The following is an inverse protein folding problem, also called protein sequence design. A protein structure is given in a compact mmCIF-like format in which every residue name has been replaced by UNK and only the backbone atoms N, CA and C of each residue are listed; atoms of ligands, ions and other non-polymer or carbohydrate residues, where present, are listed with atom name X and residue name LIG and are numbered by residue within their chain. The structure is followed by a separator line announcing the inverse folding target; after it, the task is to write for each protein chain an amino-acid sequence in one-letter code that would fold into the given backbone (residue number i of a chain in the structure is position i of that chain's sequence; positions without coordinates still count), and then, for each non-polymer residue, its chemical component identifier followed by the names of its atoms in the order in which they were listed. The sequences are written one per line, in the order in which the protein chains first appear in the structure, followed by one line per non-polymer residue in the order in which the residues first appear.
data_IF_964609911683
#
_entry.id   IF_964609911683
#
_cell.length_a   1.000
_cell.length_b   1.000
_cell.length_c   1.000
_cell.angle_alpha   90.00
_cell.angle_beta   90.00
_cell.angle_gamma   90.00
#
_symmetry.space_group_name_H-M   'P 1'
#
loop_
_entity.id
_entity.type
_entity.pdbx_description
1 polymer ?
#
# COMPACT_ATOMS: atom_id res chain seq x y z
N UNK A 1 -12.31 -25.46 56.09
CA UNK A 1 -10.73 -25.32 56.42
C UNK A 1 -10.38 -23.61 55.88
N UNK A 2 -10.63 -22.75 56.93
CA UNK A 2 -9.91 -21.27 56.90
C UNK A 2 -8.57 -21.23 56.37
N UNK A 3 -8.09 -20.01 55.71
CA UNK A 3 -7.12 -19.03 56.30
C UNK A 3 -7.49 -18.02 54.96
N UNK A 4 -8.10 -16.57 56.01
CA UNK A 4 -8.16 -15.40 55.45
C UNK A 4 -7.23 -14.74 55.12
N UNK A 5 -6.10 -14.27 54.57
CA UNK A 5 -5.47 -13.17 54.18
C UNK A 5 -5.64 -11.81 54.23
N UNK A 6 -4.70 -10.93 55.59
CA UNK A 6 -5.22 -9.69 55.72
C UNK A 6 -3.73 -9.17 54.98
N UNK A 7 -3.97 -8.34 54.11
CA UNK A 7 -3.07 -7.51 53.38
C UNK A 7 -2.39 -5.70 53.77
N UNK A 8 -1.71 -5.33 55.03
CA UNK A 8 -1.91 -4.23 55.55
C UNK A 8 -1.87 -2.54 54.36
N UNK A 9 -2.83 -1.97 55.01
CA UNK A 9 -2.89 -0.77 54.37
C UNK A 9 -1.65 0.12 55.09
N UNK A 10 -0.88 1.13 54.30
CA UNK A 10 0.19 1.45 54.65
C UNK A 10 -0.12 2.66 54.29
N UNK A 11 -0.58 3.65 55.69
CA UNK A 11 -0.87 4.99 55.06
C UNK A 11 0.36 5.88 55.89
N UNK A 12 0.81 6.28 54.64
CA UNK A 12 2.18 7.28 55.05
C UNK A 12 1.48 8.60 54.62
N UNK A 13 1.18 9.39 55.69
CA UNK A 13 1.10 10.46 55.43
C UNK A 13 2.60 11.89 55.47
N UNK A 14 2.68 11.90 54.56
CA UNK A 14 3.87 13.26 54.16
C UNK A 14 3.65 14.17 54.10
N UNK A 15 3.64 14.57 55.83
CA UNK A 15 3.22 16.47 55.65
C UNK A 15 5.19 17.14 55.56
N UNK A 16 5.34 17.40 54.30
CA UNK A 16 6.24 18.28 53.74
C UNK A 16 5.82 19.53 53.38
N UNK A 17 5.73 20.53 53.84
CA UNK A 17 5.43 22.21 53.92
C UNK A 17 7.11 22.38 53.48
N UNK A 18 7.86 22.10 51.97
CA UNK A 18 8.77 22.75 51.31
C UNK A 18 8.47 24.00 50.18
N UNK A 19 9.14 24.80 50.69
CA UNK A 19 9.08 26.34 49.75
C UNK A 19 9.17 26.08 48.48
N UNK A 20 8.03 26.25 47.36
CA UNK A 20 8.16 25.68 45.87
C UNK A 20 8.87 26.43 45.32
N UNK A 21 10.41 25.44 44.91
CA UNK A 21 10.59 25.43 43.41
C UNK A 21 9.91 25.32 42.35
N UNK A 22 9.73 26.25 41.53
CA UNK A 22 9.27 26.31 40.28
C UNK A 22 9.61 24.24 39.27
N UNK A 23 9.89 23.81 40.10
CA UNK A 23 10.47 22.19 39.17
C UNK A 23 9.46 22.37 37.50
N UNK A 24 9.74 22.94 36.76
CA UNK A 24 9.61 22.80 34.93
C UNK A 24 9.69 21.32 35.17
N UNK A 25 8.68 20.36 35.33
CA UNK A 25 8.60 19.50 34.66
C UNK A 25 8.70 19.37 33.00
N UNK A 26 9.53 18.69 32.63
CA UNK A 26 9.19 18.65 30.96
C UNK A 26 8.40 17.61 30.60
N UNK A 27 7.92 18.49 29.43
CA UNK A 27 6.63 17.75 29.20
C UNK A 27 6.74 16.78 28.40
N UNK A 28 6.22 15.96 28.83
CA UNK A 28 5.95 13.99 28.79
C UNK A 28 5.51 13.90 26.83
N UNK A 29 5.83 14.00 26.29
CA UNK A 29 4.94 13.62 24.91
C UNK A 29 4.51 12.91 25.07
N UNK A 30 3.20 12.83 24.77
CA UNK A 30 2.85 11.18 24.98
C UNK A 30 2.97 10.96 23.32
N UNK A 31 3.18 9.01 23.73
CA UNK A 31 3.14 8.64 22.44
C UNK A 31 1.36 8.90 21.21
N UNK A 32 2.22 9.15 19.24
CA UNK A 32 1.40 9.48 18.67
C UNK A 32 -0.09 8.70 19.00
N UNK A 33 -1.40 9.13 18.69
CA UNK A 33 -2.32 8.39 18.53
C UNK A 33 -2.67 7.55 17.73
N UNK A 34 -2.88 5.69 18.27
CA UNK A 34 -3.38 5.23 17.13
C UNK A 34 -4.85 4.84 16.95
N UNK A 35 -5.19 4.82 15.62
CA UNK A 35 -6.27 4.88 15.00
C UNK A 35 -6.85 3.33 15.35
N UNK A 36 -7.89 2.59 16.05
CA UNK A 36 -8.54 1.33 16.35
C UNK A 36 -9.79 1.17 15.43
N UNK A 37 -9.43 0.22 14.98
CA UNK A 37 -10.75 -0.48 14.05
C UNK A 37 -9.98 0.44 12.04
N UNK A 38 -11.14 0.07 11.71
CA UNK A 38 -11.31 -0.02 10.10
C UNK A 38 -11.54 1.65 9.66
N UNK A 39 -10.85 2.52 9.20
CA UNK A 39 -11.07 3.44 8.68
C UNK A 39 -11.80 3.15 7.28
N UNK A 40 -12.75 3.35 7.19
CA UNK A 40 -13.98 3.65 6.22
C UNK A 40 -14.83 5.33 5.45
N UNK A 41 -14.23 5.01 4.11
CA UNK A 41 -14.44 6.66 3.55
C UNK A 41 -15.19 6.16 2.46
N UNK A 42 -16.24 6.65 2.30
CA UNK A 42 -17.82 5.79 1.08
C UNK A 42 -18.44 7.69 1.07
N UNK A 43 -19.04 7.43 -0.37
CA UNK A 43 -19.92 8.55 -0.74
C UNK A 43 -18.95 9.21 -1.62
N UNK A 44 -19.04 10.49 -1.35
CA UNK A 44 -18.21 11.53 -2.64
C UNK A 44 -16.87 11.93 -1.55
N UNK A 45 -16.60 11.43 -0.38
CA UNK A 45 -16.06 11.98 0.62
C UNK A 45 -14.39 12.16 0.41
N UNK A 46 -13.85 13.13 1.27
CA UNK A 46 -12.19 13.24 0.59
C UNK A 46 -11.73 13.27 1.94
N UNK A 47 -11.25 12.20 2.34
CA UNK A 47 -10.24 12.39 3.09
C UNK A 47 -9.06 12.79 3.18
N UNK A 48 -8.32 13.65 4.04
CA UNK A 48 -6.75 13.79 3.68
C UNK A 48 -5.94 13.47 4.98
N UNK A 49 -4.83 12.57 4.62
CA UNK A 49 -3.90 12.14 6.30
C UNK A 49 -2.70 13.10 5.71
N UNK A 50 -1.96 13.58 7.01
CA UNK A 50 -0.72 14.55 6.51
C UNK A 50 -0.15 13.97 8.19
N UNK A 51 1.34 14.02 7.93
CA UNK A 51 1.97 13.41 8.82
C UNK A 51 2.20 12.01 9.33
N UNK A 52 2.12 11.73 10.58
CA UNK A 52 2.53 10.62 11.16
C UNK A 52 1.34 9.62 11.63
N UNK A 53 0.50 8.47 11.24
CA UNK A 53 -0.55 8.17 11.75
C UNK A 53 -0.25 6.72 12.15
N UNK A 54 -0.72 5.68 12.67
CA UNK A 54 -0.59 4.84 13.49
C UNK A 54 -2.11 3.96 13.08
N UNK A 55 -2.28 3.02 12.13
CA UNK A 55 -3.26 2.50 12.29
C UNK A 55 -3.14 0.76 12.85
N UNK A 56 -4.61 0.61 13.53
CA UNK A 56 -4.80 -0.71 13.80
C UNK A 56 -6.17 -1.55 13.30
N UNK A 57 -5.99 -1.40 12.32
CA UNK A 57 -7.07 -1.50 11.26
C UNK A 57 -6.94 -0.88 9.60
N UNK A 58 -7.96 -1.47 8.93
CA UNK A 58 -7.76 -1.56 7.53
C UNK A 58 -8.02 -0.04 7.28
N UNK A 59 -8.10 0.60 6.11
CA UNK A 59 -8.32 1.69 5.70
C UNK A 59 -9.05 1.33 4.12
N UNK A 60 -10.28 1.38 3.94
CA UNK A 60 -11.23 1.21 3.18
C UNK A 60 -11.78 1.93 2.43
N UNK A 61 -12.14 2.51 1.18
CA UNK A 61 -12.12 3.37 0.54
C UNK A 61 -13.51 3.22 -0.44
N UNK A 62 -14.63 3.23 -0.73
CA UNK A 62 -15.78 3.22 -1.00
C UNK A 62 -16.49 3.87 -2.11
N UNK A 63 -17.11 3.70 -3.23
CA UNK A 63 -18.08 4.13 -3.94
C UNK A 63 -17.51 5.24 -5.10
N UNK A 64 -17.54 6.56 -4.60
CA UNK A 64 -16.56 7.92 -5.23
C UNK A 64 -16.05 8.52 -4.22
N UNK A 65 -15.72 8.23 -2.97
CA UNK A 65 -14.71 8.34 -1.86
C UNK A 65 -13.08 8.88 -2.22
N UNK A 66 -12.53 9.27 -1.75
CA UNK A 66 -11.01 9.69 -2.34
C UNK A 66 -10.10 9.72 -0.72
N UNK A 67 -9.11 9.17 -0.91
CA UNK A 67 -8.01 9.05 0.11
C UNK A 67 -6.75 9.94 -0.28
N UNK A 68 -6.38 10.77 0.15
CA UNK A 68 -5.02 11.76 0.04
C UNK A 68 -4.19 11.28 1.04
N UNK A 69 -3.19 11.17 0.86
CA UNK A 69 -2.37 10.56 1.59
C UNK A 69 -1.09 12.16 1.34
N UNK A 70 -0.33 12.65 1.82
CA UNK A 70 0.27 14.02 1.84
C UNK A 70 1.16 14.22 2.98
N UNK A 71 2.41 14.02 2.45
CA UNK A 71 3.61 13.87 3.07
C UNK A 71 3.22 13.71 4.54
N UNK A 72 2.87 11.79 4.63
CA UNK A 72 2.45 11.06 5.46
C UNK A 72 3.36 10.15 5.33
N UNK A 73 3.08 9.44 6.77
CA UNK A 73 3.76 8.26 7.05
C UNK A 73 2.62 7.28 7.71
N UNK A 74 2.09 6.20 6.87
CA UNK A 74 1.19 5.76 7.56
C UNK A 74 1.43 3.97 7.60
N UNK A 75 1.71 3.87 9.21
CA UNK A 75 1.88 2.84 9.95
C UNK A 75 1.83 1.93 10.44
N UNK A 76 1.37 0.74 9.88
CA UNK A 76 0.11 -0.51 10.52
C UNK A 76 0.57 -1.07 11.76
N UNK A 77 -0.29 -1.45 12.71
CA UNK A 77 0.77 -2.07 13.95
C UNK A 77 -0.08 -3.57 13.91
N UNK A 78 -0.37 -3.97 12.48
CA UNK A 78 -0.25 -5.51 12.50
C UNK A 78 0.43 -6.66 13.30
N UNK A 79 0.02 -7.95 13.30
CA UNK A 79 1.04 -8.81 14.13
C UNK A 79 1.49 -10.02 13.01
N UNK A 80 0.32 -10.07 12.17
CA UNK A 80 0.83 -11.09 11.11
C UNK A 80 0.73 -10.54 9.64
N UNK A 81 1.25 -10.86 8.83
CA UNK A 81 1.15 -10.11 7.13
C UNK A 81 0.09 -10.46 6.66
N UNK A 82 -0.55 -9.00 6.17
CA UNK A 82 -1.43 -9.24 5.32
C UNK A 82 -3.14 -9.05 6.59
N UNK A 83 -2.62 -8.98 7.87
CA UNK A 83 -3.61 -8.83 8.99
C UNK A 83 -4.94 -7.01 8.10
N UNK A 84 -4.05 -5.96 8.14
CA UNK A 84 -4.92 -5.04 7.57
C UNK A 84 -4.54 -4.82 6.15
N UNK A 85 -4.89 -3.94 5.33
CA UNK A 85 -4.99 -3.89 4.25
C UNK A 85 -5.47 -2.33 3.71
N UNK A 86 -5.30 -1.61 2.61
CA UNK A 86 -5.96 -0.03 2.38
C UNK A 86 -6.37 -0.85 0.94
N UNK A 87 -8.03 -0.96 0.94
CA UNK A 87 -8.97 -1.19 0.14
C UNK A 87 -9.98 -0.28 -0.23
N UNK A 88 -10.03 -0.49 -1.78
CA UNK A 88 -10.53 0.59 -2.82
C UNK A 88 -11.46 -0.61 -3.37
N UNK A 89 -12.83 -0.37 -3.52
CA UNK A 89 -13.73 -1.24 -4.43
C UNK A 89 -15.03 -0.70 -4.06
N UNK A 90 -16.35 -1.29 -4.59
CA UNK A 90 -17.43 -1.26 -4.52
C UNK A 90 -17.53 0.44 -5.32
N UNK A 91 -17.61 0.26 -6.42
CA UNK A 91 -17.53 1.69 -7.27
C UNK A 91 -18.81 2.08 -7.77
N UNK A 92 -20.00 2.13 -6.82
CA UNK A 92 -21.27 2.21 -7.00
C UNK A 92 -21.67 3.31 -7.69
N UNK A 93 -21.48 3.59 -8.92
CA UNK A 93 -21.71 4.79 -10.01
C UNK A 93 -20.42 5.78 -9.73
N UNK A 94 -19.43 5.03 -9.37
CA UNK A 94 -18.29 5.79 -8.73
C UNK A 94 -16.74 5.45 -8.88
N UNK A 95 -15.77 6.19 -8.43
CA UNK A 95 -14.42 5.38 -8.63
C UNK A 95 -13.35 6.01 -7.73
N UNK A 96 -13.43 5.13 -6.60
CA UNK A 96 -12.66 5.09 -5.34
C UNK A 96 -11.24 5.63 -5.62
N UNK A 97 -10.55 6.66 -4.79
CA UNK A 97 -9.49 6.79 -5.27
C UNK A 97 -8.55 7.00 -4.09
N UNK A 98 -7.15 6.67 -4.97
CA UNK A 98 -5.62 6.80 -3.43
C UNK A 98 -4.95 7.73 -4.48
N UNK A 99 -4.74 8.40 -3.46
CA UNK A 99 -3.71 9.96 -4.33
C UNK A 99 -2.82 9.78 -3.14
N UNK A 100 -1.33 9.15 -3.39
CA UNK A 100 -0.23 8.92 -2.61
C UNK A 100 0.95 10.34 -3.06
N UNK A 101 1.47 11.44 -1.99
CA UNK A 101 2.23 12.55 -2.15
C UNK A 101 3.14 12.52 -1.39
N UNK A 102 4.52 12.18 -1.27
CA UNK A 102 5.81 12.39 -1.03
C UNK A 102 5.31 11.59 0.77
N UNK A 103 4.82 10.24 0.25
CA UNK A 103 4.26 9.69 1.02
C UNK A 103 5.17 8.22 1.76
N UNK A 104 4.79 7.26 2.92
CA UNK A 104 5.48 6.25 3.34
C UNK A 104 4.26 5.60 3.68
N UNK A 105 4.35 3.95 3.09
CA UNK A 105 3.19 2.97 3.46
C UNK A 105 4.27 1.85 3.67
N UNK A 106 4.00 1.76 5.09
CA UNK A 106 4.85 0.27 6.24
C UNK A 106 3.99 0.02 7.15
N UNK A 107 4.85 -1.26 7.30
CA UNK A 107 4.44 -1.96 8.41
C UNK A 107 5.66 -2.50 9.41
N UNK A 108 5.75 -3.29 10.28
CA UNK A 108 6.57 -3.67 11.19
C UNK A 108 7.64 -4.62 10.36
N UNK A 109 9.15 -4.47 10.30
CA UNK A 109 10.03 -5.27 9.72
C UNK A 109 9.42 -6.81 9.25
N UNK A 110 9.76 -7.29 8.37
CA UNK A 110 9.06 -8.67 8.05
C UNK A 110 7.94 -9.23 7.63
N UNK A 111 6.86 -7.67 7.99
CA UNK A 111 5.41 -8.03 7.53
C UNK A 111 5.12 -7.40 6.30
N UNK A 112 3.74 -7.91 5.63
CA UNK A 112 3.53 -7.08 4.71
C UNK A 112 2.40 -6.46 4.43
N UNK A 113 1.73 -5.70 3.77
CA UNK A 113 0.40 -4.93 3.56
C UNK A 113 -0.20 -4.65 1.83
N UNK A 114 -1.27 -5.21 2.17
CA UNK A 114 -1.80 -5.35 0.32
C UNK A 114 -2.55 -3.91 0.44
N UNK A 115 -2.45 -3.27 -0.68
CA UNK A 115 -2.75 -1.97 -1.26
C UNK A 115 -3.29 -2.31 -2.35
N UNK A 116 -4.97 -2.71 -2.20
CA UNK A 116 -6.16 -3.38 -3.14
C UNK A 116 -6.42 -2.31 -4.03
N UNK A 117 -6.33 -2.21 -5.40
CA UNK A 117 -7.80 -1.55 -6.31
C UNK A 117 -8.35 -2.82 -7.02
N UNK A 118 -9.39 -2.74 -6.49
CA UNK A 118 -11.02 -3.35 -7.39
C UNK A 118 -11.94 -2.43 -7.67
N UNK A 119 -12.07 -3.18 -8.81
CA UNK A 119 -13.48 -2.51 -9.23
C UNK A 119 -13.10 -1.31 -10.25
N UNK A 120 -12.88 -0.93 -11.18
CA UNK A 120 -12.82 0.21 -11.68
C UNK A 120 -12.00 1.79 -10.91
N UNK A 121 -11.28 1.14 -9.93
CA UNK A 121 -10.30 2.40 -8.93
C UNK A 121 -9.49 2.72 -9.26
N UNK A 122 -8.54 3.86 -8.99
CA UNK A 122 -8.17 4.52 -9.41
C UNK A 122 -6.79 4.89 -8.28
N UNK A 123 -5.57 4.69 -8.40
CA UNK A 123 -4.75 4.78 -7.56
C UNK A 123 -3.39 5.51 -7.95
N UNK A 124 -3.07 6.64 -7.36
CA UNK A 124 -1.55 7.27 -7.98
C UNK A 124 -0.63 7.70 -7.33
N UNK A 125 0.40 7.11 -7.02
CA UNK A 125 1.38 7.45 -6.25
C UNK A 125 3.08 8.57 -7.28
N UNK A 126 2.87 9.04 -6.04
CA UNK A 126 4.11 10.28 -6.74
C UNK A 126 4.83 10.54 -5.62
N UNK A 127 6.54 9.97 -5.94
CA UNK A 127 7.67 10.43 -5.12
C UNK A 127 7.26 9.74 -3.51
N UNK A 128 6.81 8.60 -3.72
CA UNK A 128 6.25 7.85 -3.23
C UNK A 128 6.81 6.63 -2.02
N UNK A 129 6.86 5.83 -0.85
CA UNK A 129 7.71 4.82 -0.90
C UNK A 129 6.37 3.30 -0.22
N UNK A 130 6.54 2.60 -0.73
CA UNK A 130 5.14 1.58 -0.22
C UNK A 130 5.95 0.20 -0.29
N UNK A 131 6.78 -0.34 1.34
CA UNK A 131 7.63 -0.69 1.74
C UNK A 131 6.48 -2.27 1.61
N UNK A 132 5.39 -2.57 0.40
CA UNK A 132 4.96 -3.75 0.79
C UNK A 132 4.24 -4.04 -0.72
N UNK A 133 2.84 -4.76 -0.84
CA UNK A 133 2.58 -5.28 -2.03
C UNK A 133 1.19 -3.73 -2.56
N UNK A 134 1.03 -3.83 -4.15
CA UNK A 134 0.12 -3.39 -4.60
C UNK A 134 -0.45 -4.20 -5.55
N UNK A 135 -1.78 -4.26 -5.77
CA UNK A 135 -2.68 -5.16 -6.44
C UNK A 135 -3.78 -4.58 -7.31
N UNK A 136 -3.30 -4.33 -8.30
CA UNK A 136 -4.48 -3.60 -9.33
C UNK A 136 -4.95 -4.60 -9.92
N UNK A 137 -6.33 -4.75 -10.44
CA UNK A 137 -7.48 -5.72 -9.85
C UNK A 137 -8.81 -4.68 -11.22
N UNK A 138 -9.42 -5.69 -11.96
CA UNK A 138 -10.74 -5.39 -12.86
C UNK A 138 -10.88 -3.83 -12.96
N UNK A 139 -10.16 -3.84 -14.26
CA UNK A 139 -10.46 -2.66 -15.01
C UNK A 139 -9.85 -1.36 -13.65
N UNK A 140 -8.99 -1.68 -12.90
CA UNK A 140 -8.28 -0.30 -11.93
C UNK A 140 -7.13 0.53 -12.98
N UNK A 141 -7.42 1.54 -11.84
CA UNK A 141 -6.05 2.70 -13.13
C UNK A 141 -4.97 2.71 -11.67
N UNK A 142 -3.78 2.38 -12.31
CA UNK A 142 -2.32 2.53 -11.34
C UNK A 142 -1.21 3.25 -12.08
N UNK A 143 -1.19 4.66 -11.39
CA UNK A 143 0.03 5.33 -11.91
C UNK A 143 1.07 5.59 -11.29
N UNK A 144 2.22 5.37 -11.29
CA UNK A 144 3.31 5.26 -10.64
C UNK A 144 4.86 6.05 -10.85
N UNK A 145 4.94 7.29 -10.54
CA UNK A 145 6.00 8.21 -10.90
C UNK A 145 6.74 8.75 -9.98
N UNK A 146 8.01 9.48 -10.25
CA UNK A 146 8.54 10.39 -9.62
C UNK A 146 9.35 10.05 -8.24
N UNK A 147 10.49 8.76 -8.56
CA UNK A 147 11.07 8.06 -7.95
C UNK A 147 10.32 7.20 -7.17
N UNK A 148 9.00 6.87 -7.40
CA UNK A 148 8.62 6.14 -5.85
C UNK A 148 9.26 4.78 -6.00
N UNK A 149 8.75 4.23 -4.84
CA UNK A 149 9.62 2.87 -4.56
C UNK A 149 8.48 1.47 -4.41
N UNK A 150 8.53 0.54 -4.97
CA UNK A 150 7.39 -0.31 -4.62
C UNK A 150 8.40 -1.65 -4.43
N UNK A 151 7.98 -2.40 -3.64
CA UNK A 151 8.21 -3.34 -2.89
C UNK A 151 7.41 -4.73 -4.12
N UNK A 152 7.02 -5.19 -3.74
CA UNK A 152 5.85 -5.66 -4.81
C UNK A 152 4.58 -5.31 -5.75
N UNK A 153 4.58 -5.60 -7.01
CA UNK A 153 3.24 -5.32 -8.29
C UNK A 153 2.45 -6.54 -8.34
N UNK A 154 1.42 -6.45 -8.38
CA UNK A 154 0.48 -7.09 -8.99
C UNK A 154 -0.36 -6.18 -9.87
N UNK A 155 -0.08 -6.63 -11.61
CA UNK A 155 -1.79 -6.72 -12.57
C UNK A 155 -2.49 -7.70 -13.05
N UNK A 156 -4.05 -7.67 -12.61
CA UNK A 156 -4.86 -8.22 -13.21
C UNK A 156 -5.50 -7.90 -14.12
N UNK A 157 -5.92 -8.76 -14.68
CA UNK A 157 -7.48 -8.46 -15.52
C UNK A 157 -7.15 -7.62 -16.41
N UNK A 158 -8.28 -6.51 -16.67
CA UNK A 158 -8.35 -5.62 -17.49
C UNK A 158 -7.68 -3.96 -16.26
N UNK A 159 -7.19 -4.26 -16.07
CA UNK A 159 -6.31 -3.13 -15.74
C UNK A 159 -5.27 -2.03 -16.36
N UNK A 160 -4.78 -1.35 -16.37
CA UNK A 160 -4.15 -0.23 -16.32
C UNK A 160 -3.04 0.40 -15.88
N UNK A 161 -2.06 0.67 -16.13
CA UNK A 161 -0.69 0.46 -15.03
C UNK A 161 0.48 1.38 -15.75
N UNK A 162 0.73 2.38 -15.43
CA UNK A 162 1.49 3.29 -15.90
C UNK A 162 2.54 3.90 -14.68
N UNK A 163 4.00 3.12 -15.19
CA UNK A 163 4.73 3.31 -14.37
C UNK A 163 6.56 4.71 -14.92
N UNK A 164 6.45 5.31 -14.61
CA UNK A 164 7.66 6.14 -14.62
C UNK A 164 8.64 6.93 -13.55
N UNK A 165 9.94 6.94 -14.21
CA UNK A 165 10.87 7.06 -13.00
C UNK A 165 10.83 6.57 -12.13
N UNK A 166 10.76 5.22 -11.88
CA UNK A 166 10.16 4.40 -10.47
C UNK A 166 11.32 3.52 -10.39
N UNK A 167 11.10 2.97 -9.07
CA UNK A 167 11.77 1.68 -8.66
C UNK A 167 11.00 0.66 -8.48
N UNK A 168 10.62 -0.55 -9.12
CA UNK A 168 9.47 -1.48 -8.47
C UNK A 168 10.82 -3.06 -8.10
N UNK A 169 10.58 -3.54 -6.90
CA UNK A 169 11.44 -4.78 -6.77
C UNK A 169 10.94 -5.76 -7.51
N UNK A 170 9.67 -6.14 -7.27
CA UNK A 170 9.21 -7.38 -8.01
C UNK A 170 7.86 -6.83 -8.83
N UNK A 171 7.79 -7.50 -9.99
CA UNK A 171 6.80 -7.03 -10.57
C UNK A 171 5.98 -8.28 -10.76
N UNK A 172 4.91 -9.05 -10.91
CA UNK A 172 3.72 -10.06 -11.87
C UNK A 172 2.89 -9.65 -12.11
N UNK A 173 2.83 -10.13 -13.78
CA UNK A 173 1.31 -9.45 -14.16
C UNK A 173 0.35 -10.61 -14.88
N UNK A 174 -0.68 -11.03 -14.76
CA UNK A 174 -1.46 -11.88 -15.08
C UNK A 174 -2.49 -11.43 -15.77
N UNK A 175 -2.73 -12.90 -16.73
CA UNK A 175 -4.08 -12.03 -17.68
C UNK A 175 -3.79 -11.70 -18.55
N UNK A 176 -4.72 -10.36 -18.67
CA UNK A 176 -4.76 -9.15 -19.61
C UNK A 176 -4.27 -7.89 -18.84
N UNK A 177 -3.81 -7.43 -18.15
CA UNK A 177 -3.24 -5.84 -17.83
C UNK A 177 -3.07 -5.00 -19.09
N UNK A 178 -2.33 -3.98 -19.13
CA UNK A 178 -1.81 -3.13 -19.73
C UNK A 178 -1.00 -2.33 -19.01
N UNK A 179 0.49 -2.04 -19.52
CA UNK A 179 1.54 -1.82 -18.45
C UNK A 179 2.22 -1.11 -19.49
N UNK A 180 2.36 0.56 -19.02
CA UNK A 180 3.20 0.85 -20.11
C UNK A 180 4.36 1.72 -18.66
N UNK A 181 5.94 1.19 -19.42
CA UNK A 181 6.87 1.00 -18.17
C UNK A 181 8.03 2.29 -19.12
N UNK A 182 8.70 3.33 -18.21
CA UNK A 182 9.32 4.49 -19.10
C UNK A 182 10.38 5.06 -18.02
N UNK A 183 11.52 4.99 -18.48
CA UNK A 183 12.59 5.57 -17.25
C UNK A 183 13.06 4.53 -16.05
N UNK A 184 12.46 3.80 -15.76
CA UNK A 184 12.40 3.02 -14.73
C UNK A 184 12.88 1.57 -14.11
N UNK A 185 13.14 1.15 -12.98
CA UNK A 185 13.67 0.39 -13.08
C UNK A 185 12.93 -0.50 -12.36
N UNK A 186 13.30 -2.27 -12.89
CA UNK A 186 12.23 -3.05 -12.23
C UNK A 186 12.90 -4.31 -12.12
N UNK A 187 13.47 -4.61 -10.64
CA UNK A 187 14.86 -5.70 -10.61
C UNK A 187 14.62 -7.44 -10.85
N UNK A 188 12.69 -7.61 -10.85
CA UNK A 188 12.25 -8.61 -11.50
C UNK A 188 11.02 -8.83 -11.85
N UNK A 189 10.56 -9.33 -13.08
CA UNK A 189 9.53 -9.34 -13.48
C UNK A 189 9.01 -10.77 -13.85
N UNK A 190 7.56 -11.33 -13.57
CA UNK A 190 7.02 -12.35 -13.47
C UNK A 190 5.67 -11.97 -14.74
N UNK A 191 5.54 -13.07 -15.82
CA UNK A 191 4.51 -13.25 -16.31
C UNK A 191 4.39 -14.42 -16.43
N UNK A 192 2.39 -14.52 -15.83
CA UNK A 192 1.43 -15.52 -15.65
C UNK A 192 0.66 -15.35 -16.77
N UNK A 193 0.73 -16.15 -18.01
CA UNK A 193 0.03 -16.58 -19.02
C UNK A 193 -1.11 -17.53 -18.90
N UNK A 194 -2.60 -17.30 -18.35
CA UNK A 194 -3.53 -17.93 -18.96
C UNK A 194 -4.07 -18.90 -20.10
N UNK A 195 -3.66 -19.94 -20.77
CA UNK A 195 -4.07 -20.53 -21.71
C UNK A 195 -3.63 -20.07 -23.28
N UNK A 196 -2.17 -19.60 -22.98
CA UNK A 196 -1.26 -19.14 -23.86
C UNK A 196 -0.02 -19.79 -23.79
N UNK A 197 0.45 -20.43 -25.15
CA UNK A 197 2.00 -20.89 -24.80
C UNK A 197 2.79 -19.78 -25.37
N UNK A 198 3.35 -19.12 -24.23
CA UNK A 198 4.46 -18.00 -24.22
C UNK A 198 5.81 -18.77 -24.48
N UNK A 199 6.06 -17.96 -25.49
CA UNK A 199 7.92 -17.98 -25.62
C UNK A 199 8.37 -17.08 -24.98
N UNK A 200 9.56 -16.33 -24.30
CA UNK A 200 10.23 -15.71 -24.30
C UNK A 200 11.83 -15.91 -24.69
N UNK A 201 12.20 -15.34 -26.08
CA UNK A 201 13.48 -15.90 -26.23
C UNK A 201 14.68 -14.65 -26.63
N UNK A 202 15.60 -14.44 -26.53
CA UNK A 202 16.59 -13.65 -26.77
C UNK A 202 16.73 -12.58 -25.54
N UNK A 203 15.72 -12.06 -25.14
CA UNK A 203 15.58 -11.27 -23.95
C UNK A 203 17.27 -11.53 -23.24
N UNK A 204 18.77 -10.08 -23.32
CA UNK A 204 20.04 -10.22 -22.92
C UNK A 204 19.24 -9.35 -21.25
N UNK A 205 20.11 -9.98 -20.44
CA UNK A 205 20.35 -9.03 -19.26
C UNK A 205 20.67 -7.59 -19.84
N UNK A 206 20.47 -6.57 -18.82
CA UNK A 206 21.06 -5.37 -19.40
C UNK A 206 20.03 -4.04 -19.44
N UNK A 207 20.15 -2.77 -19.75
CA UNK A 207 19.44 -1.88 -19.98
C UNK A 207 18.66 -1.68 -21.44
N UNK A 208 17.28 -1.80 -21.39
CA UNK A 208 16.58 -2.28 -22.50
C UNK A 208 15.88 -0.74 -22.79
N UNK A 209 16.08 -0.14 -23.99
CA UNK A 209 16.15 1.09 -24.14
C UNK A 209 14.16 0.91 -24.24
N UNK A 210 13.58 0.19 -24.84
CA UNK A 210 12.35 -0.14 -25.11
C UNK A 210 12.31 -1.87 -25.56
N UNK A 211 10.91 -2.15 -24.89
CA UNK A 211 10.80 -3.49 -24.85
C UNK A 211 8.63 -3.71 -24.76
N UNK A 212 8.74 -4.52 -25.49
CA UNK A 212 7.02 -4.53 -25.66
C UNK A 212 6.96 -6.28 -25.48
N UNK A 213 6.43 -6.81 -24.55
CA UNK A 213 6.12 -8.33 -24.31
C UNK A 213 5.34 -8.98 -25.72
N UNK A 214 4.00 -8.40 -26.22
CA UNK A 214 3.71 -8.57 -27.55
C UNK A 214 4.40 -8.55 -29.00
N UNK A 215 5.27 -7.76 -29.20
CA UNK A 215 5.77 -7.62 -30.17
C UNK A 215 7.08 -8.12 -30.34
N UNK A 216 7.85 -8.01 -29.33
CA UNK A 216 8.95 -8.34 -29.19
C UNK A 216 9.20 -9.79 -28.34
N UNK A 217 8.20 -10.53 -28.06
CA UNK A 217 8.76 -11.96 -27.83
C UNK A 217 7.75 -13.00 -28.73
N UNK A 218 8.06 -13.83 -29.20
CA UNK A 218 7.40 -15.07 -29.76
C UNK A 218 5.91 -15.68 -29.26
N UNK A 219 5.38 -14.54 -28.81
CA UNK A 219 3.85 -15.11 -28.02
C UNK A 219 2.63 -15.31 -29.05
N UNK A 220 2.38 -16.45 -28.71
CA UNK A 220 1.35 -17.10 -30.16
C UNK A 220 -0.29 -17.23 -28.53
N UNK A 221 -1.04 -15.85 -28.93
CA UNK A 221 -2.03 -16.05 -28.14
C UNK A 221 -3.71 -16.86 -28.89
N UNK A 222 -4.06 -18.19 -28.54
CA UNK A 222 -5.03 -18.71 -29.38
C UNK A 222 -6.16 -18.33 -28.98
N UNK A 223 -7.55 -18.33 -30.06
CA UNK A 223 -8.83 -17.48 -29.73
C UNK A 223 -9.23 -18.00 -28.53
N UNK A 224 -9.52 -16.79 -27.79
CA UNK A 224 -9.88 -16.50 -26.26
C UNK A 224 -8.97 -16.75 -24.78
N UNK A 225 -7.32 -16.94 -25.77
CA UNK A 225 -6.31 -16.45 -24.51
C UNK A 225 -6.07 -15.18 -24.40
N UNK A 226 -5.19 -15.35 -23.25
CA UNK A 226 -5.27 -13.83 -22.85
C UNK A 226 -3.19 -13.59 -22.31
N UNK A 227 -3.08 -12.58 -22.30
CA UNK A 227 -1.75 -12.32 -22.28
C UNK A 227 -1.21 -10.64 -21.69
N UNK A 228 -0.62 -10.74 -21.16
CA UNK A 228 -0.23 -9.23 -20.35
C UNK A 228 0.22 -8.41 -21.26
N UNK A 229 -0.02 -7.29 -21.63
CA UNK A 229 0.75 -6.48 -22.60
C UNK A 229 1.60 -5.51 -21.88
N UNK A 230 2.96 -5.83 -21.44
CA UNK A 230 3.85 -4.54 -21.07
C UNK A 230 4.95 -4.00 -21.56
N UNK A 231 4.94 -2.42 -21.54
CA UNK A 231 5.47 -2.11 -23.00
C UNK A 231 6.55 -0.84 -22.34
#
# INVERSE_FOLDING_TARGET
MNRFLVGIVMTVLLTGLGTGSKFSVPAVSAAPPVHQGDLVINGNNVTILQDLHYFNGSIIVEENATLILRNSIINFTQETSRQYSIILRNPVNGNPRLYAYASTIVTAPSLDILTQLEDNSTAYINNSTITSYILAVDNSQLTITNSSTIMTMYGYSQSDIEISNSTIDEWHNYDSPTVHVSNSTINSILFGSTTVNCTVDNLKPGLIDNWNFLINSTATIPSGGYAPNVT
#
